data_IF_307270771700
#
_entry.id   IF_307270771700
#
_cell.length_a   1.000
_cell.length_b   1.000
_cell.length_c   1.000
_cell.angle_alpha   90.00
_cell.angle_beta   90.00
_cell.angle_gamma   90.00
#
_symmetry.space_group_name_H-M   'P 1'
#
loop_
_entity.id
_entity.type
_entity.pdbx_description
1 polymer ?
#
# COMPACT_ATOMS: atom_id res chain seq x y z
N UNK A 1 6.67 17.57 -0.35
CA UNK A 1 6.29 16.89 0.88
C UNK A 1 5.27 15.39 0.47
N UNK A 2 5.56 14.91 -0.93
CA UNK A 2 4.94 13.62 -1.77
C UNK A 2 5.61 12.42 -1.72
N UNK A 3 6.89 12.47 -2.04
CA UNK A 3 7.92 11.72 -2.09
C UNK A 3 7.81 10.30 -1.24
N UNK A 4 7.89 10.93 0.05
CA UNK A 4 8.04 10.21 1.29
C UNK A 4 7.20 9.23 1.31
N UNK A 5 5.94 9.73 0.77
CA UNK A 5 4.26 8.74 0.60
C UNK A 5 4.37 7.79 -0.09
N UNK A 6 4.62 8.19 -0.69
CA UNK A 6 5.32 7.35 -2.08
C UNK A 6 6.14 5.94 -2.16
N UNK A 7 6.90 6.12 -1.30
CA UNK A 7 7.80 5.54 -0.69
C UNK A 7 7.32 4.31 0.05
N UNK A 8 6.56 5.08 1.45
CA UNK A 8 6.47 3.97 2.34
C UNK A 8 5.38 3.27 2.07
N UNK A 9 4.33 3.31 0.64
CA UNK A 9 3.18 2.79 0.31
C UNK A 9 4.16 1.55 -0.78
N UNK A 10 5.63 2.37 -1.18
CA UNK A 10 6.10 0.98 -2.27
C UNK A 10 6.56 -0.04 -1.21
N UNK A 11 7.60 0.71 0.27
CA UNK A 11 7.77 -0.07 1.24
C UNK A 11 7.39 -1.15 1.78
N UNK A 12 5.65 -0.73 2.49
CA UNK A 12 4.08 -1.30 2.49
C UNK A 12 4.30 -2.62 1.96
N UNK A 13 3.97 -2.36 0.24
CA UNK A 13 3.83 -3.33 -0.61
C UNK A 13 4.88 -4.18 -0.96
N UNK A 14 6.37 -4.04 -0.71
CA UNK A 14 7.60 -4.86 -0.32
C UNK A 14 6.95 -5.74 0.74
N UNK A 15 6.65 -5.11 2.13
CA UNK A 15 6.53 -6.09 3.36
C UNK A 15 5.47 -6.59 3.00
N UNK A 16 4.61 -6.56 2.48
CA UNK A 16 3.46 -7.37 2.55
C UNK A 16 3.44 -8.66 1.64
N UNK A 17 4.30 -8.20 0.54
CA UNK A 17 5.02 -9.34 0.13
C UNK A 17 5.75 -10.70 0.20
N UNK A 18 6.17 -9.87 1.13
CA UNK A 18 6.96 -10.56 2.07
C UNK A 18 6.54 -11.49 3.45
N UNK A 19 5.19 -11.15 3.45
CA UNK A 19 4.08 -11.50 4.45
C UNK A 19 3.89 -13.06 3.94
N UNK A 20 4.30 -14.47 4.39
CA UNK A 20 4.03 -15.94 3.61
C UNK A 20 2.56 -15.85 4.05
N UNK A 21 2.44 -15.33 5.50
CA UNK A 21 1.13 -15.27 6.00
C UNK A 21 0.13 -14.37 6.14
N UNK A 22 -0.74 -14.32 4.90
CA UNK A 22 -1.63 -12.87 4.75
C UNK A 22 -2.28 -12.28 6.19
N UNK A 23 -1.49 -11.12 6.55
CA UNK A 23 -2.03 -10.59 7.88
C UNK A 23 -3.62 -10.64 7.58
N UNK A 24 -4.59 -11.07 8.51
CA UNK A 24 -5.86 -10.91 8.30
C UNK A 24 -6.53 -9.50 8.17
N UNK A 25 -5.38 -8.38 8.60
CA UNK A 25 -6.02 -7.04 8.24
C UNK A 25 -4.62 -6.16 7.88
N UNK A 26 -4.51 -6.67 7.29
CA UNK A 26 -3.26 -5.48 6.34
C UNK A 26 -3.54 -4.01 6.30
N UNK A 27 -4.43 -3.30 6.51
CA UNK A 27 -4.93 -1.78 6.29
C UNK A 27 -4.12 -1.41 7.75
N UNK A 28 -5.08 -1.93 8.76
CA UNK A 28 -4.26 -1.49 9.77
C UNK A 28 -2.91 -1.47 10.43
N UNK A 29 -1.87 -2.64 10.06
CA UNK A 29 -0.96 -2.99 9.72
C UNK A 29 -0.19 -2.28 9.44
N UNK A 30 -0.45 -1.95 7.85
CA UNK A 30 0.04 -0.61 7.16
C UNK A 30 0.04 1.08 7.74
N UNK A 31 -1.28 1.28 8.29
CA UNK A 31 -1.11 2.29 9.21
C UNK A 31 -0.46 2.27 10.17
N UNK A 32 -0.56 1.36 11.25
CA UNK A 32 -0.21 1.49 12.35
C UNK A 32 1.98 1.82 12.18
N UNK A 33 2.34 0.74 11.29
CA UNK A 33 3.58 0.54 11.23
C UNK A 33 4.53 1.82 9.95
N UNK A 34 3.79 1.98 8.92
CA UNK A 34 4.32 3.43 7.84
C UNK A 34 3.57 4.55 8.47
N UNK A 35 2.42 4.34 8.92
CA UNK A 35 1.68 5.48 9.31
C UNK A 35 1.00 6.33 8.00
N UNK A 36 0.41 5.39 7.18
CA UNK A 36 -0.09 5.56 5.63
C UNK A 36 -1.27 5.72 6.11
N UNK A 37 -2.12 6.18 4.74
CA UNK A 37 -3.46 6.87 5.35
C UNK A 37 -4.12 5.03 4.55
N UNK A 38 -5.85 5.28 5.01
CA UNK A 38 -6.51 4.32 4.62
C UNK A 38 -6.57 3.63 3.16
N UNK A 39 -6.30 5.31 2.12
CA UNK A 39 -6.39 5.05 0.96
C UNK A 39 -4.67 4.61 0.50
N UNK A 40 -3.44 4.59 1.03
CA UNK A 40 -2.60 4.27 0.72
C UNK A 40 -2.06 2.98 1.23
N UNK A 41 -2.77 2.45 2.07
CA UNK A 41 -2.78 0.98 2.91
C UNK A 41 -3.31 0.35 1.69
N UNK A 42 -4.58 0.93 1.00
CA UNK A 42 -5.46 -0.42 -0.18
C UNK A 42 -4.21 -0.58 -1.08
N UNK A 43 -3.66 0.65 -1.52
CA UNK A 43 -2.97 0.94 -2.70
C UNK A 43 -1.60 -0.14 -2.35
N UNK A 44 -1.28 0.24 -1.45
CA UNK A 44 -0.13 -1.08 -1.00
C UNK A 44 -0.31 -2.43 -1.25
N UNK A 45 -1.11 -2.66 -0.69
CA UNK A 45 -1.85 -4.19 -0.54
C UNK A 45 -2.42 -4.57 -2.08
N UNK A 46 -3.48 -3.53 -2.89
CA UNK A 46 -3.34 -3.79 -4.13
C UNK A 46 -1.99 -3.71 -5.02
N UNK A 47 -1.14 -3.14 -5.06
CA UNK A 47 0.48 -3.32 -5.44
C UNK A 47 1.49 -4.23 -5.09
N UNK A 48 0.74 -5.03 -3.96
CA UNK A 48 1.35 -6.01 -3.08
C UNK A 48 0.83 -7.83 -4.12
N UNK A 49 -0.40 -7.36 -4.14
CA UNK A 49 -1.30 -8.71 -4.91
C UNK A 49 -0.64 -8.37 -6.61
N UNK A 50 -0.20 -7.48 -6.88
CA UNK A 50 -0.09 -7.27 -8.75
C UNK A 50 -1.22 -6.85 -9.12
N UNK A 51 -2.22 -5.87 -8.73
CA UNK A 51 -3.74 -5.45 -8.84
C UNK A 51 -3.15 -4.35 -9.64
N UNK A 52 -3.89 -3.76 -10.41
CA UNK A 52 -3.43 -2.62 -10.91
C UNK A 52 -4.69 -1.11 -10.21
N UNK A 53 -3.92 -0.83 -9.62
CA UNK A 53 -4.61 0.38 -8.61
C UNK A 53 -4.94 1.44 -10.27
N UNK A 54 -5.61 1.36 -10.17
CA UNK A 54 -6.54 2.26 -10.99
C UNK A 54 -6.23 3.75 -10.51
N UNK A 55 -5.29 4.44 -10.07
CA UNK A 55 -5.30 6.02 -9.75
C UNK A 55 -6.20 6.61 -10.64
N UNK A 56 -7.47 7.17 -10.75
CA UNK A 56 -8.29 8.21 -11.73
C UNK A 56 -8.19 9.24 -12.11
N UNK A 57 -6.74 8.96 -12.82
CA UNK A 57 -5.26 9.75 -13.43
C UNK A 57 -5.66 9.72 -14.77
N UNK A 58 -6.25 8.89 -15.15
CA UNK A 58 -6.54 8.06 -16.62
C UNK A 58 -7.70 8.28 -17.16
N UNK A 59 -8.25 9.96 -16.46
CA UNK A 59 -8.93 10.90 -17.54
C UNK A 59 -8.73 11.66 -18.47
N UNK A 60 -8.15 11.43 -19.51
CA UNK A 60 -7.51 12.50 -20.37
C UNK A 60 -8.36 12.98 -21.64
#
# INVERSE_FOLDING_TARGET
>A
MMADDQHQITEAARWLRLQTVPPRLAVPALKERFGLSAVEACEAIAAARGLPVRRASDAS
#
